data_IF_782203343921
#
_entry.id   IF_782203343921
#
_cell.length_a   1.000
_cell.length_b   1.000
_cell.length_c   1.000
_cell.angle_alpha   90.00
_cell.angle_beta   90.00
_cell.angle_gamma   90.00
#
_symmetry.space_group_name_H-M   'P 1'
#
loop_
_entity.id
_entity.type
_entity.pdbx_description
1 polymer ?
#
# COMPACT_ATOMS: atom_id res chain seq x y z
N UNK A 1 -20.09 -2.96 0.54
CA UNK A 1 -20.35 -3.40 -0.82
C UNK A 1 -19.13 -3.17 -1.71
N UNK A 2 -18.83 -1.92 -1.99
CA UNK A 2 -17.69 -1.56 -2.82
C UNK A 2 -16.82 -0.51 -2.15
N UNK A 3 -15.51 -0.69 -2.22
CA UNK A 3 -14.56 0.24 -1.62
C UNK A 3 -13.83 1.05 -2.69
N UNK A 4 -13.40 2.25 -2.33
CA UNK A 4 -12.68 3.11 -3.25
C UNK A 4 -11.49 2.39 -3.86
N UNK A 5 -10.78 1.64 -3.03
CA UNK A 5 -9.61 0.88 -3.48
C UNK A 5 -9.93 0.04 -4.71
N UNK A 6 -11.08 -0.63 -4.67
CA UNK A 6 -11.52 -1.47 -5.78
C UNK A 6 -11.62 -0.66 -7.06
N UNK A 7 -12.25 0.51 -6.98
CA UNK A 7 -12.41 1.38 -8.14
C UNK A 7 -11.06 1.85 -8.67
N UNK A 8 -10.12 2.06 -7.75
CA UNK A 8 -8.78 2.51 -8.12
C UNK A 8 -8.08 1.46 -8.97
N UNK A 9 -7.96 0.25 -8.43
CA UNK A 9 -7.30 -0.84 -9.14
C UNK A 9 -8.02 -1.17 -10.44
N UNK A 10 -9.34 -1.01 -10.45
CA UNK A 10 -10.15 -1.28 -11.62
C UNK A 10 -9.81 -0.32 -12.75
N UNK A 11 -9.78 0.97 -12.44
CA UNK A 11 -9.47 1.99 -13.43
C UNK A 11 -8.04 1.85 -13.93
N UNK A 12 -7.13 1.53 -13.02
CA UNK A 12 -5.72 1.36 -13.37
C UNK A 12 -5.55 0.23 -14.38
N UNK A 13 -6.04 -0.95 -14.04
CA UNK A 13 -5.94 -2.10 -14.92
C UNK A 13 -6.65 -1.85 -16.24
N UNK A 14 -7.73 -1.07 -16.18
CA UNK A 14 -8.51 -0.76 -17.38
C UNK A 14 -7.69 0.10 -18.35
N UNK A 15 -6.97 1.08 -17.80
CA UNK A 15 -6.15 1.97 -18.62
C UNK A 15 -4.97 1.21 -19.23
N UNK A 16 -4.25 0.47 -18.38
CA UNK A 16 -3.10 -0.31 -18.84
C UNK A 16 -3.51 -1.29 -19.95
N UNK A 17 -4.65 -1.94 -19.75
CA UNK A 17 -5.15 -2.91 -20.73
C UNK A 17 -5.66 -2.20 -21.97
N UNK A 18 -6.08 -0.95 -21.81
CA UNK A 18 -6.60 -0.17 -22.92
C UNK A 18 -5.59 -0.12 -24.07
N UNK A 19 -4.31 -0.24 -23.74
CA UNK A 19 -3.26 -0.21 -24.74
C UNK A 19 -3.54 -1.21 -25.86
N UNK A 20 -4.22 -2.30 -25.52
CA UNK A 20 -4.55 -3.31 -26.50
C UNK A 20 -3.41 -4.28 -26.74
N UNK A 21 -2.48 -4.35 -25.78
CA UNK A 21 -1.33 -5.24 -25.89
C UNK A 21 -1.49 -6.44 -24.97
N UNK A 22 -0.83 -7.55 -25.33
CA UNK A 22 -0.91 -8.75 -24.54
C UNK A 22 -0.32 -8.57 -23.16
N UNK A 23 0.62 -7.65 -23.03
CA UNK A 23 1.25 -7.38 -21.74
C UNK A 23 1.69 -5.92 -21.64
N UNK A 24 1.87 -5.45 -20.42
CA UNK A 24 2.29 -4.07 -20.17
C UNK A 24 3.66 -4.02 -19.52
N UNK A 25 4.58 -3.27 -20.12
CA UNK A 25 5.93 -3.13 -19.59
C UNK A 25 6.01 -1.94 -18.64
N UNK A 26 7.18 -1.77 -18.03
CA UNK A 26 7.40 -0.66 -17.10
C UNK A 26 7.33 0.68 -17.81
N UNK A 27 7.88 0.73 -19.03
CA UNK A 27 7.88 1.95 -19.82
C UNK A 27 6.47 2.48 -20.02
N UNK A 28 5.54 1.56 -20.34
CA UNK A 28 4.15 1.93 -20.57
C UNK A 28 3.52 2.47 -19.28
N UNK A 29 3.83 1.83 -18.16
CA UNK A 29 3.30 2.23 -16.87
C UNK A 29 3.73 3.66 -16.53
N UNK A 30 5.00 3.94 -16.72
CA UNK A 30 5.55 5.26 -16.43
C UNK A 30 4.94 6.31 -17.34
N UNK A 31 4.85 6.01 -18.63
CA UNK A 31 4.29 6.94 -19.60
C UNK A 31 2.86 7.31 -19.22
N UNK A 32 2.08 6.31 -18.84
CA UNK A 32 0.69 6.53 -18.44
C UNK A 32 0.60 7.41 -17.21
N UNK A 33 1.35 7.05 -16.16
CA UNK A 33 1.35 7.81 -14.92
C UNK A 33 1.65 9.28 -15.19
N UNK A 34 2.63 9.54 -16.05
CA UNK A 34 3.02 10.90 -16.39
C UNK A 34 1.89 11.61 -17.12
N UNK A 35 1.29 10.94 -18.09
CA UNK A 35 0.20 11.53 -18.85
C UNK A 35 -0.96 11.94 -17.98
N UNK A 36 -1.25 11.15 -16.96
CA UNK A 36 -2.34 11.44 -16.03
C UNK A 36 -1.93 12.50 -15.02
N UNK A 37 -0.62 12.58 -14.77
CA UNK A 37 -0.11 13.56 -13.80
C UNK A 37 -0.56 13.27 -12.39
N UNK A 38 -0.94 12.02 -12.13
CA UNK A 38 -1.40 11.61 -10.81
C UNK A 38 -0.78 10.27 -10.41
N UNK A 39 -0.59 10.07 -9.10
CA UNK A 39 -0.02 8.84 -8.62
C UNK A 39 1.42 8.65 -9.08
N UNK A 40 2.23 9.70 -8.97
CA UNK A 40 3.62 9.65 -9.38
C UNK A 40 4.49 9.07 -8.26
N UNK A 41 4.98 7.85 -8.47
CA UNK A 41 5.82 7.19 -7.49
C UNK A 41 7.28 7.20 -7.92
N UNK A 42 8.19 7.02 -6.95
CA UNK A 42 9.64 7.01 -7.21
C UNK A 42 10.07 5.76 -7.98
N UNK A 43 11.30 5.80 -8.49
CA UNK A 43 11.84 4.68 -9.25
C UNK A 43 11.91 3.42 -8.40
N UNK A 44 12.28 3.60 -7.13
CA UNK A 44 12.38 2.47 -6.21
C UNK A 44 11.05 1.74 -6.08
N UNK A 45 9.97 2.52 -6.09
CA UNK A 45 8.63 1.95 -5.96
C UNK A 45 8.27 1.13 -7.21
N UNK A 46 8.75 1.58 -8.37
CA UNK A 46 8.49 0.91 -9.62
C UNK A 46 9.21 -0.44 -9.69
N UNK A 47 10.50 -0.42 -9.37
CA UNK A 47 11.31 -1.63 -9.40
C UNK A 47 10.82 -2.63 -8.35
N UNK A 48 10.46 -2.12 -7.17
CA UNK A 48 9.98 -2.97 -6.09
C UNK A 48 8.65 -3.62 -6.47
N UNK A 49 7.74 -2.83 -7.02
CA UNK A 49 6.43 -3.32 -7.42
C UNK A 49 6.56 -4.40 -8.49
N UNK A 50 7.40 -4.15 -9.49
CA UNK A 50 7.61 -5.10 -10.57
C UNK A 50 8.24 -6.39 -10.06
N UNK A 51 9.18 -6.26 -9.14
CA UNK A 51 9.85 -7.42 -8.56
C UNK A 51 8.87 -8.29 -7.79
N UNK A 52 8.01 -7.65 -7.00
CA UNK A 52 7.02 -8.37 -6.21
C UNK A 52 6.00 -9.08 -7.11
N UNK A 53 5.41 -8.32 -8.03
CA UNK A 53 4.43 -8.88 -8.95
C UNK A 53 5.06 -9.95 -9.84
N UNK A 54 6.04 -9.54 -10.64
CA UNK A 54 6.72 -10.46 -11.53
C UNK A 54 7.81 -11.23 -10.80
N UNK A 55 7.45 -12.39 -10.27
CA UNK A 55 8.41 -13.23 -9.53
C UNK A 55 9.55 -13.67 -10.43
N UNK A 56 9.25 -13.92 -11.70
CA UNK A 56 10.26 -14.34 -12.66
C UNK A 56 10.59 -13.22 -13.64
N UNK A 57 11.77 -12.63 -13.48
CA UNK A 57 12.21 -11.54 -14.36
C UNK A 57 12.40 -12.03 -15.79
N UNK A 58 11.35 -11.93 -16.59
CA UNK A 58 11.41 -12.37 -17.99
C UNK A 58 11.07 -11.21 -18.93
N UNK A 59 11.05 -10.00 -18.38
CA UNK A 59 10.75 -8.83 -19.19
C UNK A 59 9.28 -8.73 -19.53
N UNK A 60 8.44 -9.41 -18.75
CA UNK A 60 6.99 -9.39 -18.97
C UNK A 60 6.24 -9.38 -17.65
N UNK A 61 5.10 -8.71 -17.62
CA UNK A 61 4.28 -8.63 -16.42
C UNK A 61 2.92 -9.29 -16.63
N UNK A 62 2.54 -10.15 -15.70
CA UNK A 62 1.26 -10.86 -15.78
C UNK A 62 0.15 -10.03 -15.15
N UNK A 63 -1.02 -10.05 -15.77
CA UNK A 63 -2.17 -9.30 -15.27
C UNK A 63 -2.68 -9.89 -13.97
N UNK A 64 -2.66 -11.22 -13.88
CA UNK A 64 -3.12 -11.90 -12.68
C UNK A 64 -2.28 -11.58 -11.47
N UNK A 65 -0.96 -11.72 -11.61
CA UNK A 65 -0.04 -11.45 -10.51
C UNK A 65 -0.02 -9.97 -10.17
N UNK A 66 -0.26 -9.13 -11.17
CA UNK A 66 -0.28 -7.69 -10.98
C UNK A 66 -1.44 -7.26 -10.09
N UNK A 67 -2.65 -7.61 -10.50
CA UNK A 67 -3.85 -7.27 -9.74
C UNK A 67 -3.84 -7.95 -8.38
N UNK A 68 -3.36 -9.18 -8.34
CA UNK A 68 -3.28 -9.94 -7.10
C UNK A 68 -2.39 -9.24 -6.08
N UNK A 69 -1.21 -8.81 -6.54
CA UNK A 69 -0.27 -8.12 -5.67
C UNK A 69 -0.85 -6.79 -5.18
N UNK A 70 -1.33 -5.99 -6.11
CA UNK A 70 -1.91 -4.69 -5.78
C UNK A 70 -2.99 -4.83 -4.71
N UNK A 71 -3.86 -5.83 -4.88
CA UNK A 71 -4.94 -6.08 -3.94
C UNK A 71 -4.39 -6.52 -2.58
N UNK A 72 -3.26 -7.22 -2.61
CA UNK A 72 -2.64 -7.70 -1.38
C UNK A 72 -2.14 -6.52 -0.53
N UNK A 73 -1.37 -5.64 -1.16
CA UNK A 73 -0.82 -4.49 -0.47
C UNK A 73 -1.92 -3.51 -0.08
N UNK A 74 -2.93 -3.40 -0.94
CA UNK A 74 -4.05 -2.50 -0.68
C UNK A 74 -4.91 -3.00 0.47
N UNK A 75 -5.01 -4.33 0.59
CA UNK A 75 -5.79 -4.94 1.66
C UNK A 75 -5.34 -4.45 3.03
N UNK A 76 -4.03 -4.20 3.16
CA UNK A 76 -3.47 -3.73 4.41
C UNK A 76 -3.92 -2.31 4.72
N UNK A 77 -3.91 -1.46 3.69
CA UNK A 77 -4.32 -0.07 3.84
C UNK A 77 -5.84 0.06 3.86
N UNK A 78 -6.34 1.01 4.62
CA UNK A 78 -7.78 1.24 4.72
C UNK A 78 -8.10 2.74 4.70
N UNK A 79 -9.38 3.06 4.64
CA UNK A 79 -9.83 4.45 4.61
C UNK A 79 -9.30 5.21 5.82
N UNK A 80 -9.29 6.54 5.72
CA UNK A 80 -8.80 7.41 6.80
C UNK A 80 -9.74 7.43 7.99
N UNK A 81 -11.05 7.47 7.72
CA UNK A 81 -12.05 7.48 8.77
C UNK A 81 -12.13 6.12 9.46
N UNK A 82 -12.06 5.06 8.67
CA UNK A 82 -12.12 3.70 9.21
C UNK A 82 -11.01 3.46 10.22
N UNK A 83 -9.77 3.76 9.81
CA UNK A 83 -8.62 3.57 10.70
C UNK A 83 -8.73 4.45 11.94
N UNK A 84 -9.22 5.68 11.75
CA UNK A 84 -9.37 6.61 12.86
C UNK A 84 -10.27 6.03 13.94
N UNK A 85 -11.47 5.61 13.55
CA UNK A 85 -12.43 5.03 14.48
C UNK A 85 -11.86 3.76 15.12
N UNK A 86 -11.20 2.94 14.31
CA UNK A 86 -10.60 1.70 14.81
C UNK A 86 -9.65 1.98 15.96
N UNK A 87 -8.76 2.95 15.78
CA UNK A 87 -7.78 3.30 16.79
C UNK A 87 -8.48 3.86 18.03
N UNK A 88 -9.43 4.75 17.82
CA UNK A 88 -10.17 5.36 18.92
C UNK A 88 -10.78 4.30 19.83
N UNK A 89 -11.35 3.26 19.23
CA UNK A 89 -11.96 2.18 19.98
C UNK A 89 -10.90 1.34 20.68
N UNK A 90 -9.84 0.99 19.96
CA UNK A 90 -8.75 0.20 20.51
C UNK A 90 -8.13 0.90 21.72
N UNK A 91 -8.13 2.23 21.69
CA UNK A 91 -7.57 3.01 22.78
C UNK A 91 -8.24 4.38 22.86
N UNK A 92 -8.90 4.62 24.00
CA UNK A 92 -9.60 5.90 24.22
C UNK A 92 -8.60 7.06 24.22
N UNK A 93 -7.40 6.80 24.71
CA UNK A 93 -6.36 7.83 24.77
C UNK A 93 -5.42 7.72 23.58
N UNK A 94 -4.45 8.63 23.50
CA UNK A 94 -3.49 8.64 22.42
C UNK A 94 -2.06 8.65 22.95
N UNK A 95 -1.63 7.51 23.49
CA UNK A 95 -0.28 7.40 24.05
C UNK A 95 0.74 7.19 22.93
N UNK A 96 0.33 6.48 21.89
CA UNK A 96 1.23 6.22 20.77
C UNK A 96 2.36 5.28 21.15
N UNK A 97 2.21 4.59 22.27
CA UNK A 97 3.23 3.67 22.74
C UNK A 97 2.70 2.23 22.75
N UNK A 98 2.99 1.49 21.69
CA UNK A 98 2.54 0.12 21.57
C UNK A 98 3.64 -0.77 20.98
N UNK A 99 3.87 -1.91 21.62
CA UNK A 99 4.90 -2.84 21.16
C UNK A 99 4.56 -3.39 19.77
N UNK A 100 5.56 -3.41 18.90
CA UNK A 100 5.37 -3.89 17.54
C UNK A 100 4.81 -5.31 17.54
N UNK A 101 5.25 -6.11 18.51
CA UNK A 101 4.80 -7.49 18.64
C UNK A 101 3.28 -7.57 18.73
N UNK A 102 2.71 -6.77 19.63
CA UNK A 102 1.26 -6.74 19.82
C UNK A 102 0.54 -6.41 18.51
N UNK A 103 1.04 -5.38 17.81
CA UNK A 103 0.45 -4.96 16.55
C UNK A 103 0.43 -6.10 15.55
N UNK A 104 1.54 -6.83 15.45
CA UNK A 104 1.65 -7.96 14.54
C UNK A 104 0.61 -9.02 14.86
N UNK A 105 0.53 -9.40 16.13
CA UNK A 105 -0.42 -10.41 16.57
C UNK A 105 -1.84 -10.02 16.18
N UNK A 106 -2.19 -8.76 16.41
CA UNK A 106 -3.52 -8.26 16.09
C UNK A 106 -3.80 -8.36 14.60
N UNK A 107 -2.81 -7.99 13.78
CA UNK A 107 -2.95 -8.04 12.34
C UNK A 107 -3.22 -9.46 11.87
N UNK A 108 -2.38 -10.40 12.27
CA UNK A 108 -2.53 -11.80 11.89
C UNK A 108 -3.86 -12.36 12.40
N UNK A 109 -4.29 -11.88 13.57
CA UNK A 109 -5.54 -12.33 14.17
C UNK A 109 -6.73 -11.89 13.32
N UNK A 110 -6.58 -10.75 12.64
CA UNK A 110 -7.65 -10.23 11.79
C UNK A 110 -7.82 -11.08 10.55
N UNK A 111 -6.84 -11.93 10.26
CA UNK A 111 -6.90 -12.78 9.10
C UNK A 111 -6.29 -12.14 7.87
N UNK A 112 -5.45 -11.14 8.08
CA UNK A 112 -4.81 -10.43 6.98
C UNK A 112 -3.38 -10.96 6.76
N UNK A 113 -3.04 -11.22 5.51
CA UNK A 113 -1.72 -11.72 5.16
C UNK A 113 -1.00 -10.77 4.22
N UNK A 114 -0.61 -9.60 4.74
CA UNK A 114 0.10 -8.58 3.96
C UNK A 114 1.51 -9.01 3.58
N UNK A 115 2.18 -8.19 2.78
CA UNK A 115 3.53 -8.50 2.35
C UNK A 115 4.55 -8.21 3.44
N UNK A 116 5.54 -9.07 3.57
CA UNK A 116 6.58 -8.90 4.57
C UNK A 116 7.23 -7.53 4.46
N UNK A 117 7.41 -7.06 3.22
CA UNK A 117 8.01 -5.76 2.98
C UNK A 117 7.21 -4.65 3.65
N UNK A 118 5.89 -4.80 3.64
CA UNK A 118 5.00 -3.81 4.26
C UNK A 118 5.13 -3.82 5.77
N UNK A 119 5.45 -4.99 6.32
CA UNK A 119 5.59 -5.13 7.77
C UNK A 119 6.87 -4.46 8.24
N UNK A 120 8.01 -4.86 7.67
CA UNK A 120 9.29 -4.30 8.05
C UNK A 120 9.32 -2.79 7.77
N UNK A 121 8.82 -2.40 6.60
CA UNK A 121 8.80 -1.00 6.22
C UNK A 121 7.93 -0.19 7.17
N UNK A 122 6.74 -0.71 7.48
CA UNK A 122 5.82 -0.04 8.38
C UNK A 122 6.47 0.23 9.72
N UNK A 123 7.00 -0.82 10.35
CA UNK A 123 7.66 -0.69 11.64
C UNK A 123 8.83 0.29 11.58
N UNK A 124 9.56 0.25 10.46
CA UNK A 124 10.69 1.13 10.27
C UNK A 124 10.27 2.59 10.31
N UNK A 125 9.20 2.92 9.60
CA UNK A 125 8.69 4.28 9.56
C UNK A 125 8.18 4.72 10.94
N UNK A 126 7.27 3.94 11.50
CA UNK A 126 6.71 4.24 12.81
C UNK A 126 7.80 4.32 13.87
N UNK A 127 8.88 3.58 13.66
CA UNK A 127 10.00 3.57 14.60
C UNK A 127 10.71 4.92 14.62
N UNK A 128 10.64 5.64 13.49
CA UNK A 128 11.28 6.94 13.38
C UNK A 128 10.73 7.90 14.43
N UNK A 129 9.51 7.66 14.87
CA UNK A 129 8.87 8.50 15.88
C UNK A 129 9.64 8.45 17.19
N UNK A 130 10.18 7.29 17.52
CA UNK A 130 10.94 7.14 18.75
C UNK A 130 12.07 6.13 18.61
N UNK A 131 12.23 5.28 19.62
CA UNK A 131 13.27 4.28 19.61
C UNK A 131 12.72 2.90 20.02
N UNK A 132 12.25 2.15 19.04
CA UNK A 132 11.70 0.83 19.32
C UNK A 132 10.24 0.89 19.73
N UNK A 133 9.57 1.97 19.35
CA UNK A 133 8.15 2.15 19.68
C UNK A 133 7.33 2.39 18.42
N UNK A 134 6.07 1.94 18.45
CA UNK A 134 5.18 2.11 17.32
C UNK A 134 4.09 3.13 17.62
N UNK A 135 4.16 4.28 16.97
CA UNK A 135 3.19 5.35 17.18
C UNK A 135 2.28 5.49 15.96
N UNK A 136 1.07 4.95 16.06
CA UNK A 136 0.11 5.02 14.97
C UNK A 136 -0.15 6.47 14.56
N UNK A 137 -0.01 7.38 15.51
CA UNK A 137 -0.23 8.80 15.26
C UNK A 137 0.65 9.27 14.11
N UNK A 138 1.87 8.77 14.05
CA UNK A 138 2.81 9.15 13.00
C UNK A 138 2.29 8.72 11.62
N UNK A 139 1.93 7.45 11.52
CA UNK A 139 1.43 6.90 10.26
C UNK A 139 0.20 7.69 9.78
N UNK A 140 -0.79 7.81 10.66
CA UNK A 140 -2.01 8.54 10.32
C UNK A 140 -1.69 9.94 9.82
N UNK A 141 -0.85 10.65 10.57
CA UNK A 141 -0.47 12.01 10.20
C UNK A 141 0.11 12.05 8.79
N UNK A 142 1.00 11.11 8.50
CA UNK A 142 1.63 11.04 7.19
C UNK A 142 0.60 10.84 6.08
N UNK A 143 -0.31 9.89 6.29
CA UNK A 143 -1.36 9.61 5.33
C UNK A 143 -2.16 10.87 5.02
N UNK A 144 -2.54 11.60 6.07
CA UNK A 144 -3.32 12.82 5.91
C UNK A 144 -2.54 13.86 5.11
N UNK A 145 -1.27 14.03 5.44
CA UNK A 145 -0.42 14.99 4.75
C UNK A 145 -0.37 14.71 3.25
N UNK A 146 -0.24 13.42 2.90
CA UNK A 146 -0.17 13.01 1.51
C UNK A 146 -1.50 13.31 0.80
N UNK A 147 -2.60 12.93 1.44
CA UNK A 147 -3.93 13.16 0.87
C UNK A 147 -4.13 14.64 0.54
N UNK A 148 -3.73 15.50 1.46
CA UNK A 148 -3.87 16.93 1.25
C UNK A 148 -2.94 17.46 0.18
N UNK A 149 -1.64 17.23 0.36
CA UNK A 149 -0.64 17.69 -0.60
C UNK A 149 -0.82 16.98 -1.94
#
# INVERSE_FOLDING_TARGET
>A
MAALTDEQIREAFNLFDADGSGAIDAEEMALAMKGLGFGDLPRDEVERTVRSMNTNANGLIEYGEFERMVKSRMAQKDSPEEVLKAFQLFDLDKKGKISFANLKEVAKLLGENPGDDVLQEMIAEADEDGDGEVSFEEFKSVMMQMRGK
#
